data_IF_103463512658
#
_entry.id   IF_103463512658
#
_cell.length_a   1.000
_cell.length_b   1.000
_cell.length_c   1.000
_cell.angle_alpha   90.00
_cell.angle_beta   90.00
_cell.angle_gamma   90.00
#
_symmetry.space_group_name_H-M   'P 1'
#
loop_
_entity.id
_entity.type
_entity.pdbx_description
1 polymer ?
#
# COMPACT_ATOMS: atom_id res chain seq x y z
N UNK A 1 -9.18 69.95 -12.02
CA UNK A 1 -8.67 69.78 -10.50
C UNK A 1 -9.10 68.35 -9.79
N UNK A 2 -10.38 68.51 -10.16
CA UNK A 2 -11.39 67.78 -8.97
C UNK A 2 -11.32 66.30 -9.15
N UNK A 3 -10.67 65.40 -10.72
CA UNK A 3 -10.58 64.33 -11.11
C UNK A 3 -9.40 63.62 -11.03
N UNK A 4 -8.53 64.28 -10.63
CA UNK A 4 -6.79 63.87 -10.13
C UNK A 4 -6.87 63.47 -9.16
N UNK A 5 -8.13 64.24 -8.07
CA UNK A 5 -7.75 63.88 -6.35
C UNK A 5 -8.78 62.29 -6.30
N UNK A 6 -9.62 61.87 -7.23
CA UNK A 6 -10.08 60.58 -6.78
C UNK A 6 -9.45 59.74 -7.25
N UNK A 7 -8.14 59.42 -8.13
CA UNK A 7 -7.20 58.77 -8.57
C UNK A 7 -6.10 58.22 -7.75
N UNK A 8 -5.80 59.37 -6.67
CA UNK A 8 -4.70 59.31 -6.03
C UNK A 8 -5.83 58.42 -4.26
N UNK A 9 -6.80 58.25 -4.30
CA UNK A 9 -7.28 57.68 -3.27
C UNK A 9 -7.70 56.23 -3.32
N UNK A 10 -8.06 56.28 -4.78
CA UNK A 10 -8.09 54.39 -4.86
C UNK A 10 -6.47 53.72 -5.16
N UNK A 11 -5.61 54.33 -5.66
CA UNK A 11 -4.33 53.57 -5.70
C UNK A 11 -3.49 53.45 -4.01
N UNK A 12 -4.42 54.38 -2.99
CA UNK A 12 -4.13 54.05 -1.61
C UNK A 12 -4.34 52.94 -0.87
N UNK A 13 -5.78 52.78 -1.29
CA UNK A 13 -6.66 52.15 -1.05
C UNK A 13 -6.32 50.16 -1.39
N UNK A 14 -5.67 49.80 -2.93
CA UNK A 14 -4.95 48.74 -3.13
C UNK A 14 -3.79 48.86 -2.40
N UNK A 15 -2.78 49.65 -2.20
CA UNK A 15 -1.95 49.42 -1.66
C UNK A 15 -1.67 48.32 -0.30
N UNK A 16 -2.98 48.85 0.70
CA UNK A 16 -3.11 48.35 2.28
C UNK A 16 -3.54 46.59 2.09
N UNK A 17 -3.91 46.21 1.05
CA UNK A 17 -4.64 44.83 1.06
C UNK A 17 -3.24 43.72 0.34
N UNK A 18 -1.91 43.86 0.20
CA UNK A 18 -0.95 43.10 -0.24
C UNK A 18 0.20 43.36 0.95
N UNK A 19 -0.03 43.71 2.23
CA UNK A 19 0.67 43.38 3.31
C UNK A 19 -0.34 41.71 4.41
N UNK A 20 -0.11 41.02 4.16
CA UNK A 20 -0.94 39.86 4.69
C UNK A 20 -0.60 38.77 4.14
N UNK A 21 0.33 37.74 4.78
CA UNK A 21 0.43 36.43 4.06
C UNK A 21 1.72 35.93 3.53
N UNK A 22 3.00 36.56 4.20
CA UNK A 22 4.23 35.94 3.59
C UNK A 22 4.56 35.38 4.73
N UNK A 23 3.81 34.23 5.33
CA UNK A 23 3.74 33.46 6.15
C UNK A 23 4.13 32.06 4.99
N UNK A 24 5.13 31.56 4.81
CA UNK A 24 5.85 30.12 4.73
C UNK A 24 5.25 29.17 5.93
N UNK A 25 4.08 28.82 5.83
CA UNK A 25 3.63 28.01 7.18
C UNK A 25 3.51 26.74 6.40
N UNK A 26 5.05 26.29 7.21
CA UNK A 26 5.06 24.51 6.63
C UNK A 26 3.64 24.47 7.26
N UNK A 27 3.22 23.66 6.13
CA UNK A 27 1.91 22.95 6.61
C UNK A 27 2.05 21.70 7.41
N UNK A 28 1.59 22.02 9.35
CA UNK A 28 1.88 20.67 10.09
C UNK A 28 1.02 19.63 9.03
N UNK A 29 2.34 18.89 9.50
CA UNK A 29 1.81 17.04 9.35
C UNK A 29 0.31 16.69 9.67
N UNK A 30 -0.59 16.32 9.00
CA UNK A 30 -2.12 16.03 9.11
C UNK A 30 -2.17 14.54 9.74
N UNK A 31 -1.16 13.72 9.16
CA UNK A 31 -0.94 12.00 9.72
C UNK A 31 0.46 11.80 10.58
N UNK A 32 0.70 10.85 11.39
CA UNK A 32 2.02 10.23 11.60
C UNK A 32 1.50 8.55 11.60
N UNK A 33 2.87 7.96 11.71
CA UNK A 33 2.86 6.41 11.78
C UNK A 33 3.55 6.35 12.92
N UNK A 34 2.80 5.24 13.15
CA UNK A 34 3.02 4.93 14.90
C UNK A 34 4.07 3.97 14.49
N UNK A 35 5.62 3.60 14.18
CA UNK A 35 6.73 3.23 13.75
C UNK A 35 6.83 1.81 14.41
N UNK A 36 6.22 1.08 15.19
CA UNK A 36 6.12 -0.08 15.90
C UNK A 36 5.35 -1.23 15.20
N UNK A 37 6.74 -2.04 14.81
CA UNK A 37 6.00 -3.50 13.92
C UNK A 37 5.05 -4.02 15.13
N UNK A 38 4.00 -4.84 14.71
CA UNK A 38 2.63 -5.65 15.30
C UNK A 38 2.52 -6.69 14.86
N UNK A 39 3.22 -7.15 13.75
CA UNK A 39 3.45 -8.71 12.81
C UNK A 39 4.57 -8.58 12.44
N UNK A 40 4.85 -9.97 12.38
CA UNK A 40 5.88 -10.29 11.17
C UNK A 40 5.62 -10.87 10.39
N UNK A 41 5.43 -10.88 8.93
CA UNK A 41 5.02 -11.07 7.65
C UNK A 41 5.61 -11.26 6.39
N UNK A 42 5.62 -12.27 5.81
CA UNK A 42 6.67 -13.07 4.37
C UNK A 42 5.25 -12.45 3.18
N UNK A 43 6.16 -11.39 2.22
CA UNK A 43 5.64 -11.31 0.85
C UNK A 43 6.03 -12.38 0.39
N UNK A 44 5.00 -13.02 -0.60
CA UNK A 44 5.65 -14.20 -1.53
C UNK A 44 4.36 -13.70 -2.98
N UNK A 45 4.83 -14.34 -4.00
CA UNK A 45 4.04 -14.38 -4.75
C UNK A 45 3.55 -15.52 -4.73
N UNK A 46 1.52 -15.55 -5.57
CA UNK A 46 0.75 -16.73 -5.50
C UNK A 46 0.76 -17.40 -6.83
N UNK A 47 1.49 -18.48 -7.19
CA UNK A 47 1.36 -19.34 -8.45
C UNK A 47 -0.01 -20.22 -8.70
N UNK A 48 -0.62 -19.99 -10.00
CA UNK A 48 -1.58 -21.13 -9.99
C UNK A 48 -0.88 -22.89 -10.21
N UNK A 49 -1.71 -23.20 -9.01
CA UNK A 49 -1.32 -24.90 -8.63
C UNK A 49 -1.15 -25.90 -9.75
N UNK A 50 -1.64 -25.53 -10.63
CA UNK A 50 -1.77 -26.32 -11.61
C UNK A 50 -0.28 -26.40 -13.11
N UNK A 51 0.44 -25.26 -12.22
CA UNK A 51 1.35 -24.51 -13.29
C UNK A 51 2.93 -24.75 -12.25
N UNK A 52 3.18 -26.13 -11.52
CA UNK A 52 3.95 -26.08 -10.65
C UNK A 52 5.56 -26.31 -11.08
N UNK A 53 5.46 -26.05 -12.67
CA UNK A 53 7.07 -25.30 -13.86
C UNK A 53 6.54 -24.27 -13.70
N UNK A 54 6.36 -23.51 -13.52
CA UNK A 54 6.20 -22.05 -13.33
C UNK A 54 6.35 -21.51 -11.78
N UNK A 55 5.98 -22.40 -11.23
CA UNK A 55 6.20 -22.29 -9.53
C UNK A 55 8.24 -22.10 -9.16
N UNK A 56 8.54 -23.11 -10.06
CA UNK A 56 9.71 -23.56 -10.61
C UNK A 56 10.42 -22.41 -10.82
N UNK A 57 10.24 -21.83 -12.00
CA UNK A 57 10.54 -20.63 -13.14
C UNK A 57 10.61 -19.59 -12.25
N UNK A 58 9.66 -19.27 -11.46
CA UNK A 58 9.52 -18.23 -10.43
C UNK A 58 10.49 -18.10 -9.40
N UNK A 59 10.80 -19.03 -8.69
CA UNK A 59 11.52 -19.36 -7.54
C UNK A 59 12.86 -18.96 -7.86
N UNK A 60 13.18 -19.85 -9.13
CA UNK A 60 14.52 -19.34 -9.82
C UNK A 60 14.83 -17.87 -10.02
N UNK A 61 14.14 -17.26 -10.78
CA UNK A 61 13.92 -15.67 -10.95
C UNK A 61 14.15 -15.20 -9.49
N UNK A 62 13.23 -15.71 -8.70
CA UNK A 62 13.45 -14.88 -7.42
C UNK A 62 14.86 -14.78 -6.08
N UNK A 63 15.28 -16.08 -6.43
CA UNK A 63 16.72 -16.18 -6.19
C UNK A 63 17.61 -15.76 -6.82
N UNK A 64 17.47 -15.71 -8.14
CA UNK A 64 18.69 -14.78 -8.85
C UNK A 64 18.59 -13.41 -8.69
N UNK A 65 17.35 -12.47 -9.05
CA UNK A 65 17.10 -10.83 -8.73
C UNK A 65 17.67 -10.94 -7.29
N UNK A 66 17.32 -11.62 -6.13
CA UNK A 66 17.70 -11.40 -4.85
C UNK A 66 19.27 -11.63 -4.50
N UNK A 67 19.92 -12.50 -5.25
CA UNK A 67 21.33 -12.45 -5.31
C UNK A 67 22.08 -11.43 -6.35
N UNK A 68 21.95 -11.34 -7.39
CA UNK A 68 22.63 -10.11 -8.09
C UNK A 68 22.60 -9.04 -8.13
N UNK A 69 21.70 -8.56 -6.42
CA UNK A 69 21.18 -6.81 -6.91
C UNK A 69 20.28 -6.21 -7.64
N UNK A 70 19.62 -7.11 -8.13
CA UNK A 70 17.83 -6.44 -8.79
C UNK A 70 17.37 -6.33 -8.39
N UNK A 71 16.86 -7.12 -7.60
CA UNK A 71 15.84 -6.78 -6.23
C UNK A 71 16.01 -5.57 -5.90
N UNK A 72 17.22 -5.64 -4.99
CA UNK A 72 17.97 -3.91 -4.37
C UNK A 72 18.13 -3.13 -5.07
N UNK A 73 18.04 -2.72 -6.65
CA UNK A 73 18.19 -1.51 -7.49
C UNK A 73 16.49 -1.19 -7.35
N UNK A 74 15.58 -2.17 -7.83
CA UNK A 74 13.97 -1.99 -8.25
C UNK A 74 13.51 -1.05 -6.46
N UNK A 75 13.94 -1.81 -5.57
CA UNK A 75 13.54 -1.17 -4.19
C UNK A 75 14.10 0.36 -3.87
N UNK A 76 15.28 0.41 -3.98
CA UNK A 76 16.10 1.71 -4.25
C UNK A 76 15.35 2.75 -5.02
N UNK A 77 14.45 2.42 -6.05
CA UNK A 77 13.39 3.53 -6.43
C UNK A 77 12.09 4.20 -5.85
N UNK A 78 11.80 3.14 -5.01
CA UNK A 78 10.35 3.54 -4.47
C UNK A 78 11.12 3.95 -2.47
N UNK A 79 12.50 3.39 -2.04
CA UNK A 79 12.44 3.57 -0.72
C UNK A 79 13.85 4.42 -0.59
N UNK A 80 14.40 5.09 -1.91
CA UNK A 80 15.54 5.83 -1.77
C UNK A 80 15.35 7.00 -2.48
N UNK A 81 16.13 7.54 -3.40
CA UNK A 81 16.18 8.60 -4.85
C UNK A 81 16.16 8.52 -6.06
N UNK A 82 15.72 6.87 -6.46
CA UNK A 82 15.29 6.56 -7.65
C UNK A 82 14.38 6.62 -8.20
N UNK A 83 14.65 6.84 -9.41
CA UNK A 83 12.95 7.43 -10.28
C UNK A 83 12.41 5.38 -10.79
N UNK A 84 11.24 5.87 -9.78
CA UNK A 84 9.89 4.63 -10.56
C UNK A 84 9.91 4.65 -11.82
N UNK A 85 10.07 3.12 -12.70
CA UNK A 85 9.35 2.84 -13.58
C UNK A 85 8.25 2.66 -13.86
N UNK A 86 7.86 2.84 -15.20
CA UNK A 86 6.50 2.50 -15.60
C UNK A 86 6.74 1.40 -16.25
N UNK A 87 5.48 0.75 -16.04
CA UNK A 87 5.22 -0.97 -16.55
C UNK A 87 4.29 -0.75 -17.45
N UNK A 88 4.20 -1.56 -18.93
CA UNK A 88 2.87 -1.28 -19.41
C UNK A 88 2.55 -2.38 -19.58
N UNK A 89 1.18 -3.12 -19.15
CA UNK A 89 0.58 -3.99 -19.51
C UNK A 89 -0.14 -4.10 -21.31
N UNK A 90 -0.02 -5.23 -21.83
CA UNK A 90 -0.16 -5.93 -22.86
C UNK A 90 -1.66 -5.98 -23.20
N UNK A 91 -2.53 -6.30 -24.05
CA UNK A 91 -4.00 -6.91 -24.34
C UNK A 91 -3.76 -8.41 -24.02
N UNK A 92 -4.70 -8.91 -23.19
CA UNK A 92 -5.06 -9.94 -23.24
C UNK A 92 -5.27 -10.82 -24.47
N UNK A 93 -4.61 -11.91 -25.17
CA UNK A 93 -4.49 -12.39 -26.40
C UNK A 93 -4.12 -14.23 -25.96
N UNK A 94 -5.29 -14.94 -25.93
CA UNK A 94 -4.92 -15.91 -25.79
C UNK A 94 -4.38 -17.22 -26.83
N UNK A 95 -4.18 -16.25 -27.99
CA UNK A 95 -3.35 -17.08 -29.09
C UNK A 95 -1.43 -16.37 -28.81
N UNK A 96 -1.54 -15.58 -27.78
CA UNK A 96 0.20 -15.27 -27.43
C UNK A 96 0.28 -16.10 -25.90
N UNK A 97 1.80 -15.94 -26.28
CA UNK A 97 2.30 -16.81 -25.08
C UNK A 97 3.07 -15.26 -24.13
N UNK A 98 1.64 -15.35 -23.00
CA UNK A 98 1.75 -14.18 -22.28
C UNK A 98 1.72 -14.76 -21.11
N UNK A 99 2.44 -14.11 -19.73
CA UNK A 99 2.12 -14.27 -18.89
C UNK A 99 1.17 -13.07 -17.97
N UNK A 100 -0.11 -14.01 -17.76
CA UNK A 100 -0.88 -13.18 -16.89
C UNK A 100 -0.83 -12.57 -15.27
N UNK A 101 -0.36 -11.41 -15.19
CA UNK A 101 -0.19 -11.17 -13.46
C UNK A 101 -2.07 -10.53 -12.94
N UNK A 102 -2.25 -10.85 -11.93
CA UNK A 102 -3.13 -10.64 -10.85
C UNK A 102 -2.60 -9.89 -9.89
N UNK A 103 -3.27 -8.45 -9.32
CA UNK A 103 -3.20 -7.76 -8.63
C UNK A 103 -4.11 -6.65 -8.39
N UNK A 104 -3.59 -5.85 -7.29
CA UNK A 104 -4.60 -4.43 -7.10
C UNK A 104 -3.52 -3.42 -6.88
N UNK A 105 -3.74 -2.35 -7.77
CA UNK A 105 -3.27 -1.28 -7.96
C UNK A 105 -3.21 -0.02 -7.22
N UNK A 106 -3.77 -0.52 -6.24
CA UNK A 106 -3.58 0.57 -5.06
C UNK A 106 -2.88 0.46 -3.74
N UNK A 107 -1.57 -0.14 -3.86
CA UNK A 107 -1.03 -0.12 -2.69
C UNK A 107 0.74 0.24 -2.50
N UNK A 108 0.39 1.65 -2.93
CA UNK A 108 2.21 2.11 -3.26
C UNK A 108 2.97 1.67 -1.76
N UNK A 109 3.88 1.53 -2.26
CA UNK A 109 4.84 1.31 -3.19
C UNK A 109 5.31 -0.29 -3.96
N UNK A 110 4.03 -0.85 -3.78
CA UNK A 110 4.21 -1.99 -4.71
C UNK A 110 4.08 -2.33 -5.63
N UNK A 111 2.78 -2.20 -5.89
CA UNK A 111 1.82 -1.76 -6.90
C UNK A 111 0.57 -0.44 -6.86
N UNK A 112 0.42 0.38 -8.10
CA UNK A 112 0.03 1.57 -8.05
C UNK A 112 -0.04 1.53 -9.46
N UNK A 113 -0.89 2.63 -9.89
CA UNK A 113 -1.28 3.48 -11.41
C UNK A 113 -1.40 4.81 -11.02
N UNK A 114 -0.39 5.38 -12.38
CA UNK A 114 -0.18 6.63 -12.35
C UNK A 114 -0.66 7.27 -14.05
N UNK A 115 -1.51 7.92 -14.68
CA UNK A 115 -0.79 8.10 -16.10
C UNK A 115 -1.52 7.57 -16.54
N UNK A 116 -2.03 6.13 -15.88
CA UNK A 116 -2.67 4.91 -17.17
C UNK A 116 -1.75 3.95 -17.19
N UNK A 117 -0.48 3.85 -16.77
CA UNK A 117 0.46 2.94 -16.31
C UNK A 117 0.81 2.20 -15.10
N UNK A 118 1.48 1.27 -14.80
CA UNK A 118 1.19 0.73 -13.36
C UNK A 118 3.17 1.30 -13.39
N UNK A 119 3.01 1.01 -12.34
CA UNK A 119 4.49 1.44 -11.13
C UNK A 119 4.42 0.39 -9.56
N UNK A 120 5.38 0.47 -9.35
CA UNK A 120 5.86 -0.52 -8.11
C UNK A 120 6.71 -1.55 -8.08
N UNK A 121 6.95 -1.95 -6.74
CA UNK A 121 8.17 -2.88 -6.49
C UNK A 121 7.77 -4.36 -7.52
N UNK A 122 6.23 -4.77 -7.27
CA UNK A 122 5.55 -5.89 -7.86
C UNK A 122 5.93 -6.40 -9.47
N UNK A 123 5.21 -4.63 -9.42
CA UNK A 123 4.76 -4.34 -11.32
C UNK A 123 6.26 -4.58 -12.03
N UNK A 124 7.57 -4.27 -11.24
CA UNK A 124 9.07 -3.69 -12.00
C UNK A 124 9.39 -5.10 -11.98
N UNK A 125 8.90 -6.35 -11.15
CA UNK A 125 9.48 -7.65 -10.49
C UNK A 125 8.51 -8.39 -11.54
N UNK A 126 6.98 -8.27 -11.89
CA UNK A 126 6.63 -8.95 -13.17
C UNK A 126 7.04 -8.42 -14.07
N UNK A 127 7.64 -7.25 -14.62
CA UNK A 127 7.89 -6.98 -16.32
C UNK A 127 9.20 -7.61 -16.32
N UNK A 128 10.27 -8.04 -15.27
CA UNK A 128 11.51 -8.22 -15.23
C UNK A 128 11.20 -10.21 -15.23
N UNK A 129 10.16 -10.36 -14.57
CA UNK A 129 9.91 -11.81 -14.66
C UNK A 129 9.53 -12.31 -16.20
N UNK A 130 8.64 -11.62 -16.53
CA UNK A 130 7.96 -11.72 -17.91
C UNK A 130 9.11 -11.88 -19.32
N UNK A 131 10.16 -10.69 -19.07
CA UNK A 131 11.26 -10.76 -19.89
C UNK A 131 12.23 -11.90 -19.64
N UNK A 132 12.24 -12.39 -18.14
CA UNK A 132 13.04 -13.29 -17.65
C UNK A 132 12.72 -15.06 -18.47
N UNK A 133 11.36 -14.99 -18.73
CA UNK A 133 10.17 -16.56 -19.03
C UNK A 133 10.32 -16.13 -20.60
N UNK A 134 10.43 -14.81 -21.43
CA UNK A 134 10.30 -14.81 -22.80
C UNK A 134 8.54 -15.01 -23.35
N UNK A 135 7.68 -14.46 -21.78
CA UNK A 135 6.53 -14.07 -22.51
C UNK A 135 6.17 -12.28 -22.50
N UNK A 136 4.76 -12.26 -22.80
CA UNK A 136 4.41 -10.79 -23.07
C UNK A 136 3.55 -10.33 -21.62
N UNK A 137 4.03 -9.48 -20.99
CA UNK A 137 3.08 -8.82 -19.72
C UNK A 137 1.56 -8.83 -19.85
N UNK A 138 0.60 -9.36 -19.34
CA UNK A 138 -0.78 -9.03 -18.67
C UNK A 138 -0.79 -8.84 -17.29
N UNK A 139 -1.17 -7.28 -17.49
CA UNK A 139 -1.50 -6.64 -15.90
C UNK A 139 -2.96 -7.06 -15.56
N UNK A 140 -3.73 -8.09 -14.75
CA UNK A 140 -4.85 -7.83 -14.58
C UNK A 140 -5.75 -7.24 -13.32
N UNK A 141 -5.83 -5.77 -13.38
CA UNK A 141 -5.99 -4.92 -11.93
C UNK A 141 -6.99 -5.65 -11.60
N UNK A 142 -7.37 -5.74 -10.27
CA UNK A 142 -9.15 -6.24 -9.62
C UNK A 142 -8.93 -6.08 -7.79
N UNK A 143 -10.40 -6.18 -7.25
CA UNK A 143 -10.01 -6.44 -6.11
C UNK A 143 -8.74 -6.91 -5.83
N UNK A 144 -8.51 -6.77 -3.83
CA UNK A 144 -7.83 -7.44 -3.62
C UNK A 144 -8.01 -8.88 -3.18
N UNK A 145 -9.81 -8.83 -2.32
CA UNK A 145 -9.66 -10.46 -2.60
C UNK A 145 -10.19 -10.69 -3.13
N UNK A 146 -10.14 -10.43 -4.71
CA UNK A 146 -9.82 -11.52 -5.38
C UNK A 146 -8.77 -12.18 -6.34
N UNK A 147 -7.81 -11.17 -6.08
CA UNK A 147 -6.36 -11.79 -6.64
C UNK A 147 -6.22 -13.17 -6.59
N UNK A 148 -6.15 -13.30 -5.54
CA UNK A 148 -5.60 -14.73 -4.84
C UNK A 148 -6.62 -15.91 -5.88
N UNK A 149 -7.89 -15.84 -5.58
CA UNK A 149 -9.02 -16.57 -6.61
C UNK A 149 -8.99 -16.60 -7.52
N UNK A 150 -8.48 -14.96 -8.58
CA UNK A 150 -8.72 -15.56 -10.42
C UNK A 150 -7.41 -16.72 -10.15
N UNK A 151 -6.19 -16.18 -9.60
CA UNK A 151 -5.23 -17.02 -10.17
C UNK A 151 -5.72 -18.96 -10.10
N UNK A 152 -6.10 -19.09 -8.66
CA UNK A 152 -7.37 -20.70 -8.03
C UNK A 152 -7.88 -21.04 -9.10
N UNK A 153 -8.87 -20.06 -10.22
CA UNK A 153 -9.72 -20.23 -11.34
C UNK A 153 -8.82 -20.11 -12.82
N UNK A 154 -7.78 -20.65 -12.88
CA UNK A 154 -6.87 -20.56 -14.07
C UNK A 154 -7.10 -18.89 -14.72
N UNK A 155 -7.33 -17.91 -14.13
CA UNK A 155 -7.94 -16.63 -15.54
C UNK A 155 -6.64 -15.72 -15.31
N UNK A 156 -5.59 -16.12 -14.06
CA UNK A 156 -4.11 -15.31 -14.50
C UNK A 156 -3.25 -16.36 -13.85
N UNK A 157 -1.84 -16.31 -14.10
CA UNK A 157 -1.05 -17.47 -13.92
C UNK A 157 -0.31 -17.06 -12.66
N UNK A 158 -0.21 -15.93 -12.30
CA UNK A 158 -0.04 -15.22 -11.21
C UNK A 158 -0.38 -14.27 -10.06
N UNK A 159 -0.31 -14.29 -8.88
CA UNK A 159 -0.56 -12.99 -7.69
C UNK A 159 0.75 -12.39 -7.18
N UNK A 160 0.64 -10.67 -7.67
CA UNK A 160 1.43 -10.66 -7.25
C UNK A 160 0.73 -8.96 -6.84
N UNK A 161 0.98 -9.07 -5.49
CA UNK A 161 0.16 -7.58 -4.69
C UNK A 161 0.18 -7.78 -3.46
N UNK A 162 1.73 -7.86 -2.87
CA UNK A 162 2.37 -7.44 -1.71
C UNK A 162 1.62 -8.43 -0.42
N UNK A 163 1.46 -9.57 -1.47
CA UNK A 163 0.97 -10.58 -0.46
C UNK A 163 1.32 -11.72 0.80
N UNK A 164 1.10 -11.61 1.73
CA UNK A 164 1.26 -11.82 3.27
C UNK A 164 0.76 -13.52 2.91
N UNK A 165 1.86 -14.67 3.05
CA UNK A 165 1.55 -15.90 3.30
C UNK A 165 0.62 -16.28 4.28
N UNK A 166 -0.17 -16.95 3.84
CA UNK A 166 -1.22 -17.87 4.87
C UNK A 166 -1.52 -18.60 4.39
N UNK A 167 -2.28 -19.40 5.36
CA UNK A 167 -3.57 -20.70 4.81
C UNK A 167 -4.42 -20.77 3.85
N UNK A 168 -5.22 -19.52 4.57
CA UNK A 168 -7.14 -18.97 3.65
C UNK A 168 -5.56 -19.22 2.28
N UNK A 169 -4.83 -18.19 1.86
CA UNK A 169 -4.07 -17.97 0.36
C UNK A 169 -3.69 -19.41 -0.33
N UNK A 170 -3.44 -19.99 0.55
CA UNK A 170 -2.36 -21.26 0.01
C UNK A 170 -3.80 -22.17 -0.20
N UNK A 171 -5.08 -22.17 0.05
CA UNK A 171 -6.12 -22.61 -0.69
C UNK A 171 -6.20 -22.66 -2.21
N UNK A 172 -6.13 -21.00 -2.69
CA UNK A 172 -6.08 -20.88 -3.84
C UNK A 172 -5.15 -20.98 -4.59
N UNK A 173 -3.56 -20.42 -3.98
CA UNK A 173 -2.27 -20.70 -4.75
C UNK A 173 -1.14 -21.11 -4.16
N UNK A 174 -0.21 -21.43 -4.57
CA UNK A 174 1.01 -21.95 -4.26
C UNK A 174 1.89 -20.96 -4.48
N UNK A 175 2.28 -20.64 -3.45
CA UNK A 175 3.33 -19.51 -2.63
C UNK A 175 4.86 -20.01 -3.16
N UNK A 176 5.37 -18.47 -4.28
CA UNK A 176 6.68 -18.97 -4.03
C UNK A 176 7.56 -18.36 -2.78
N UNK A 177 8.76 -18.91 -3.06
CA UNK A 177 9.76 -18.06 -1.83
C UNK A 177 9.40 -17.04 -1.35
N UNK A 178 9.77 -16.09 -0.06
CA UNK A 178 9.58 -14.96 0.17
C UNK A 178 10.31 -13.80 -0.32
N UNK A 179 10.11 -12.73 -1.14
CA UNK A 179 10.91 -12.04 -1.08
C UNK A 179 10.85 -10.63 -0.61
N UNK A 180 9.90 -9.94 0.27
CA UNK A 180 9.85 -9.04 1.56
C UNK A 180 9.71 -9.51 2.72
N UNK A 181 10.12 -8.66 3.58
CA UNK A 181 9.29 -8.66 5.37
C UNK A 181 8.79 -7.49 5.17
N UNK A 182 7.62 -7.87 5.85
CA UNK A 182 6.58 -6.79 6.00
C UNK A 182 6.07 -6.68 7.00
N UNK A 183 5.14 -5.97 8.14
CA UNK A 183 4.59 -6.31 9.44
C UNK A 183 3.45 -4.86 9.29
N UNK A 184 2.26 -5.06 9.90
CA UNK A 184 1.18 -3.78 10.38
C UNK A 184 2.12 -2.75 10.98
N UNK A 185 1.19 -1.93 10.82
CA UNK A 185 1.78 -0.60 12.08
C UNK A 185 0.23 0.39 11.41
N UNK A 186 -0.08 1.30 12.99
CA UNK A 186 -0.41 1.80 12.88
C UNK A 186 -0.49 3.40 12.18
N UNK A 187 -1.35 4.26 11.53
CA UNK A 187 -1.36 5.36 10.90
C UNK A 187 -2.30 5.99 12.01
N UNK A 188 -1.96 7.10 12.22
CA UNK A 188 -2.77 8.28 13.44
C UNK A 188 -2.91 9.25 12.91
N UNK A 189 -3.75 10.72 13.45
CA UNK A 189 -3.59 12.14 13.35
C UNK A 189 -2.47 12.65 14.01
N UNK A 190 -1.83 13.53 13.53
CA UNK A 190 -0.71 13.89 13.36
C UNK A 190 -0.51 14.54 15.15
N UNK A 191 -1.56 14.79 15.65
CA UNK A 191 -1.96 15.67 16.65
C UNK A 191 -2.63 14.43 17.93
N UNK A 192 -2.53 13.28 17.34
CA UNK A 192 -3.09 11.86 18.58
C UNK A 192 -1.79 11.67 19.11
N UNK A 193 -1.91 11.48 20.69
CA UNK A 193 -1.04 11.11 22.03
C UNK A 193 -1.19 9.70 21.88
N UNK A 194 -2.07 9.33 21.67
CA UNK A 194 -2.78 7.76 22.60
C UNK A 194 -1.92 7.04 22.40
N UNK A 195 -0.67 6.61 21.72
CA UNK A 195 -0.12 5.61 21.04
C UNK A 195 1.73 6.58 21.68
N UNK A 196 2.08 7.57 22.20
CA UNK A 196 3.38 8.28 21.83
C UNK A 196 4.15 7.60 22.97
N UNK A 197 3.48 7.33 24.10
CA UNK A 197 4.54 6.40 24.81
C UNK A 197 4.79 4.85 24.70
N UNK A 198 4.37 4.01 24.32
CA UNK A 198 4.64 2.89 23.46
C UNK A 198 5.68 3.22 22.91
N UNK A 199 6.61 1.76 23.18
CA UNK A 199 8.15 1.75 22.44
C UNK A 199 7.91 0.33 21.91
N UNK A 200 7.07 -0.53 22.07
CA UNK A 200 7.06 -2.26 21.73
C UNK A 200 5.66 -2.37 21.84
N UNK A 201 5.67 -3.32 20.05
CA UNK A 201 4.35 -4.00 20.56
C UNK A 201 3.34 -4.38 21.38
N UNK A 202 3.83 -4.96 22.61
CA UNK A 202 3.15 -5.38 23.46
C UNK A 202 2.20 -4.06 24.29
N UNK A 203 2.97 -2.76 24.04
CA UNK A 203 2.57 -1.79 24.42
C UNK A 203 1.12 -1.02 23.79
N UNK A 204 1.10 -1.28 22.57
CA UNK A 204 0.60 -0.88 21.57
C UNK A 204 -0.67 -1.73 21.16
N UNK A 205 -0.23 -2.80 21.84
CA UNK A 205 -1.56 -3.74 22.09
C UNK A 205 -1.81 -3.51 23.50
N UNK A 206 -1.70 -3.76 24.37
CA UNK A 206 -1.95 -3.15 26.07
C UNK A 206 -3.20 -1.83 25.43
N UNK A 207 -2.90 -1.19 24.77
CA UNK A 207 -3.60 0.28 24.40
C UNK A 207 -5.14 -0.05 23.62
N UNK A 208 -4.91 -0.99 22.65
CA UNK A 208 -5.51 -1.54 22.14
C UNK A 208 -6.84 -2.75 22.73
N UNK A 209 -6.30 -3.30 23.60
CA UNK A 209 -6.78 -4.33 24.46
C UNK A 209 -7.49 -3.30 25.25
N UNK A 210 -7.70 -2.14 25.44
CA UNK A 210 -8.12 -0.82 26.49
C UNK A 210 -9.31 0.01 25.51
N UNK A 211 -9.93 -0.67 24.41
CA UNK A 211 -10.45 -0.03 23.37
C UNK A 211 -11.86 -0.58 23.47
N UNK A 212 -12.77 -0.01 23.03
CA UNK A 212 -14.44 -1.19 22.94
C UNK A 212 -14.87 -0.53 21.80
N UNK A 213 -16.33 -1.46 21.26
CA UNK A 213 -16.75 -1.20 19.92
C UNK A 213 -17.06 0.10 19.36
N UNK A 214 -16.68 0.97 20.33
CA UNK A 214 -16.74 2.71 19.56
C UNK A 214 -15.66 2.74 19.36
N UNK A 215 -14.63 2.44 19.61
CA UNK A 215 -13.49 2.61 18.54
C UNK A 215 -13.07 1.94 17.06
N UNK A 216 -13.58 3.16 16.19
CA UNK A 216 -13.32 2.15 14.78
C UNK A 216 -11.75 2.45 13.72
N UNK A 217 -11.73 1.54 13.61
CA UNK A 217 -10.65 0.77 12.84
C UNK A 217 -10.62 1.17 11.34
N UNK A 218 -9.79 1.34 10.39
CA UNK A 218 -9.92 1.33 9.16
C UNK A 218 -8.76 0.17 8.41
N UNK A 219 -9.21 -0.66 7.51
CA UNK A 219 -8.26 -1.12 6.94
C UNK A 219 -9.05 -1.57 5.74
N UNK A 220 -7.90 -1.94 5.17
CA UNK A 220 -8.33 -2.49 3.31
C UNK A 220 -8.82 -4.12 3.58
N UNK A 221 -10.15 -4.12 3.06
CA UNK A 221 -10.71 -5.75 3.11
C UNK A 221 -9.97 -6.75 2.57
N UNK A 222 -10.12 -7.30 3.60
CA UNK A 222 -9.03 -9.11 2.95
C UNK A 222 -7.58 -8.86 3.24
N UNK A 223 -6.95 -8.01 4.52
CA UNK A 223 -5.81 -7.50 4.41
C UNK A 223 -5.46 -8.25 5.75
N UNK A 224 -3.93 -8.53 6.13
CA UNK A 224 -3.63 -8.94 7.41
C UNK A 224 -3.90 -7.95 8.33
N UNK A 225 -4.43 -6.82 7.97
CA UNK A 225 -4.43 -5.96 9.14
C UNK A 225 -5.97 -5.75 9.91
N UNK A 226 -6.30 -6.72 9.08
CA UNK A 226 -8.24 -6.75 9.67
C UNK A 226 -8.21 -7.86 9.94
N UNK A 227 -7.52 -8.87 9.72
CA UNK A 227 -7.59 -10.34 10.34
C UNK A 227 -7.20 -10.09 11.74
N UNK A 228 -6.18 -9.20 12.05
CA UNK A 228 -5.13 -9.01 13.65
C UNK A 228 -6.44 -8.03 14.20
N UNK A 229 -7.17 -6.95 13.71
CA UNK A 229 -8.06 -6.70 14.66
C UNK A 229 -9.38 -7.54 15.04
N UNK A 230 -9.80 -7.78 13.92
CA UNK A 230 -10.91 -9.13 14.06
C UNK A 230 -11.03 -10.31 14.95
N UNK A 231 -9.44 -10.42 14.53
CA UNK A 231 -8.93 -12.11 15.29
C UNK A 231 -9.66 -13.50 14.36
N UNK A 232 -8.38 -13.94 14.19
CA UNK A 232 -8.47 -15.74 13.00
C UNK A 232 -7.51 -16.08 13.37
N UNK A 233 -8.06 -17.59 13.79
CA UNK A 233 -7.65 -18.66 14.34
C UNK A 233 -6.49 -19.42 13.44
N UNK A 234 -7.07 -19.11 12.04
CA UNK A 234 -5.92 -19.89 11.04
C UNK A 234 -4.64 -18.58 11.12
N UNK A 235 -4.59 -17.92 10.84
CA UNK A 235 -3.79 -16.26 11.19
C UNK A 235 -2.95 -16.45 12.60
N UNK A 236 -3.35 -16.98 13.36
CA UNK A 236 -3.09 -16.54 15.02
C UNK A 236 -3.83 -15.74 15.46
N UNK A 237 -4.26 -14.52 15.27
CA UNK A 237 -4.41 -13.67 15.93
C UNK A 237 -6.19 -13.53 16.64
N UNK A 238 -5.64 -12.96 18.50
CA UNK A 238 -6.97 -12.98 18.90
C UNK A 238 -8.02 -12.11 18.45
N UNK A 239 -7.47 -11.18 18.12
CA UNK A 239 -7.96 -9.65 18.00
C UNK A 239 -8.52 -8.90 18.81
N UNK A 240 -9.42 -7.63 19.08
CA UNK A 240 -9.58 -6.89 19.70
C UNK A 240 -11.33 -6.42 19.96
N UNK A 241 -11.74 -6.02 20.81
CA UNK A 241 -12.98 -5.71 20.89
C UNK A 241 -13.24 -4.06 20.25
N UNK A 242 -12.48 -3.92 19.10
CA UNK A 242 -12.82 -2.78 17.86
C UNK A 242 -13.79 -2.63 17.37
N UNK A 243 -13.96 -1.88 16.47
CA UNK A 243 -14.97 -2.51 15.32
C UNK A 243 -13.96 -1.95 13.79
N UNK A 244 -14.22 -2.72 13.07
CA UNK A 244 -13.42 -2.65 12.34
C UNK A 244 -14.37 -2.15 11.12
N UNK A 245 -14.05 -1.11 9.91
CA UNK A 245 -14.43 -0.35 9.09
C UNK A 245 -13.41 -1.11 7.57
N UNK A 246 -14.19 -1.87 6.77
CA UNK A 246 -13.24 -2.16 5.29
C UNK A 246 -13.06 -1.28 4.57
N UNK A 247 -12.08 -0.90 3.92
CA UNK A 247 -12.15 -0.08 2.44
C UNK A 247 -11.33 -0.80 1.33
N UNK A 248 -11.54 -0.14 0.08
CA UNK A 248 -10.72 -0.58 -0.99
C UNK A 248 -9.46 -0.18 -1.26
N UNK A 249 -8.77 0.45 -0.51
CA UNK A 249 -7.64 0.81 -0.25
C UNK A 249 -7.19 1.73 1.39
N UNK A 250 -5.99 1.48 1.68
CA UNK A 250 -5.58 2.34 2.79
C UNK A 250 -5.48 3.56 2.94
N UNK A 251 -5.11 4.15 1.79
CA UNK A 251 -5.59 5.70 1.16
C UNK A 251 -6.72 6.23 1.53
N UNK A 252 -8.05 5.29 1.50
CA UNK A 252 -9.67 5.94 1.51
C UNK A 252 -9.63 5.63 2.81
N UNK A 253 -8.93 4.71 3.85
CA UNK A 253 -9.22 4.42 5.39
C UNK A 253 -8.53 5.45 5.78
N UNK A 254 -7.36 6.12 5.56
CA UNK A 254 -6.42 7.54 6.35
C UNK A 254 -7.24 8.56 5.62
N UNK A 255 -8.03 8.77 4.72
CA UNK A 255 -8.80 10.10 4.37
C UNK A 255 -10.15 9.62 5.25
N UNK A 256 -10.34 8.57 5.37
CA UNK A 256 -11.81 8.73 5.91
C UNK A 256 -11.63 9.03 7.67
N UNK A 257 -10.27 8.23 8.34
CA UNK A 257 -9.74 9.37 8.85
C UNK A 257 -9.87 10.68 9.96
N UNK A 258 -9.59 10.89 8.59
CA UNK A 258 -9.26 12.65 8.93
C UNK A 258 -10.36 13.53 8.60
N UNK A 259 -11.42 13.31 8.35
CA UNK A 259 -12.51 13.59 7.91
C UNK A 259 -13.59 13.22 9.18
N UNK A 260 -12.94 12.08 10.10
CA UNK A 260 -13.12 12.44 11.61
C UNK A 260 -14.20 10.66 11.52
N UNK A 261 -14.33 10.12 10.93
CA UNK A 261 -15.83 9.21 10.31
C UNK A 261 -14.74 7.85 10.79
N UNK A 262 -13.68 7.42 11.70
CA UNK A 262 -13.35 6.43 12.11
C UNK A 262 -11.51 7.22 12.90
N UNK A 263 -11.00 6.21 13.86
CA UNK A 263 -10.31 6.96 14.77
C UNK A 263 -9.09 6.77 14.32
N UNK A 264 -8.49 5.52 13.53
CA UNK A 264 -6.87 4.84 13.54
C UNK A 264 -7.13 4.21 11.93
N UNK A 265 -5.78 3.76 11.34
CA UNK A 265 -5.89 2.90 10.36
C UNK A 265 -5.04 2.12 10.85
N UNK A 266 -5.24 0.29 10.35
CA UNK A 266 -4.13 -0.18 9.87
C UNK A 266 -3.68 -0.72 9.03
N UNK A 267 -2.13 -0.75 8.41
CA UNK A 267 -2.15 -0.58 7.78
C UNK A 267 -0.59 -1.09 7.47
N UNK A 268 0.06 -2.05 6.58
CA UNK A 268 2.09 -2.56 6.16
C UNK A 268 2.36 -1.44 6.39
N UNK A 269 3.86 -1.67 7.24
CA UNK A 269 4.66 -0.04 7.23
C UNK A 269 5.08 0.31 5.78
N UNK A 270 5.46 -0.12 4.97
CA UNK A 270 5.71 0.77 3.98
C UNK A 270 4.95 1.37 2.96
N UNK A 271 3.52 0.90 2.82
CA UNK A 271 2.34 1.94 2.38
C UNK A 271 1.83 2.35 3.38
N UNK A 272 2.29 2.55 4.77
CA UNK A 272 1.73 3.57 5.95
C UNK A 272 2.71 4.75 6.00
N UNK A 273 3.72 4.43 4.92
CA UNK A 273 4.87 5.84 4.81
C UNK A 273 4.57 6.51 3.79
N UNK A 274 4.68 5.65 2.78
CA UNK A 274 4.49 6.46 1.83
C UNK A 274 2.49 7.61 1.62
N UNK A 275 1.77 6.46 2.36
CA UNK A 275 0.46 7.25 2.70
C UNK A 275 0.50 8.78 3.21
N UNK A 276 1.22 8.33 4.70
CA UNK A 276 1.44 9.50 5.34
C UNK A 276 2.23 10.53 4.82
N UNK A 277 3.45 10.32 4.04
CA UNK A 277 4.05 11.23 3.13
C UNK A 277 3.78 12.20 1.90
N UNK A 278 2.57 11.27 1.51
CA UNK A 278 1.65 11.59 0.43
C UNK A 278 0.21 12.92 0.84
N UNK A 279 0.35 12.59 2.20
CA UNK A 279 -0.75 13.64 2.89
C UNK A 279 -0.57 14.88 3.51
N UNK A 280 1.23 14.63 3.70
CA UNK A 280 2.16 15.47 5.18
C UNK A 280 2.58 16.51 3.56
N UNK A 281 2.43 16.37 2.52
CA UNK A 281 2.82 17.41 1.13
C UNK A 281 1.95 18.26 1.33
#
# INVERSE_FOLDING_TARGET
MKKLLSLILVLSLMAALLVGCGGSGESADKVKVIDIKLTEEEYAFGVDKNQPELLAEVNAFIGKILSDGTFEAICNKYFADGEPTAVTSAQLDESKDQLIVATNAMFEPFEYTAGGKFYGIDMEIAAALAEYLGKELVIMDMDFEAVCLAVGQGKCDIAMAGLTVNETRKEHVAFTDAYYQASQVLVVKADDTTFDACTTAAEVEAVLNGFDSKTNFGVQTGTTGQYYLEGDEDWGFTGFAVTTKGYVSSALAVQDMLNGNINYVLVDEAPAKFIADAYNK
#
